data_IF_751819819862
#
_entry.id   IF_751819819862
#
_cell.length_a   1.000
_cell.length_b   1.000
_cell.length_c   1.000
_cell.angle_alpha   90.00
_cell.angle_beta   90.00
_cell.angle_gamma   90.00
#
_symmetry.space_group_name_H-M   'P 1'
#
loop_
_entity.id
_entity.type
_entity.pdbx_description
1 polymer ?
#
# COMPACT_ATOMS: atom_id res chain seq x y z
N UNK A 1 -12.66 -6.45 -6.06
CA UNK A 1 -12.54 -5.53 -6.43
C UNK A 1 -11.70 -4.63 -7.02
N UNK A 2 -11.44 -4.42 -8.51
CA UNK A 2 -10.27 -3.42 -8.94
C UNK A 2 -10.07 -2.38 -8.40
N UNK A 3 -9.03 -1.32 -8.17
CA UNK A 3 -8.94 -0.14 -7.62
C UNK A 3 -8.04 0.26 -8.90
N UNK A 4 -8.43 2.23 -9.04
CA UNK A 4 -7.11 2.51 -9.72
C UNK A 4 -5.91 3.30 -8.76
N UNK A 5 -4.43 2.85 -8.85
CA UNK A 5 -3.43 3.72 -8.32
C UNK A 5 -2.49 4.49 -9.35
N UNK A 6 -2.40 6.39 -8.93
CA UNK A 6 -1.39 6.64 -9.76
C UNK A 6 -0.38 6.82 -8.97
N UNK A 7 0.79 6.09 -9.03
CA UNK A 7 1.69 6.12 -9.23
C UNK A 7 3.14 7.31 -9.83
N UNK A 8 3.33 7.52 -8.24
CA UNK A 8 4.31 8.82 -9.15
C UNK A 8 5.90 8.35 -8.68
N UNK A 9 6.59 7.72 -9.13
CA UNK A 9 8.39 7.77 -9.15
C UNK A 9 8.88 7.94 -8.84
N UNK A 10 9.62 8.98 -8.21
CA UNK A 10 11.15 10.12 -7.98
C UNK A 10 12.04 9.43 -8.22
N UNK A 11 12.21 7.97 -8.00
CA UNK A 11 13.97 6.87 -7.54
C UNK A 11 14.03 6.85 -8.80
N UNK A 12 13.14 6.76 -9.55
CA UNK A 12 13.35 5.72 -10.95
C UNK A 12 13.73 4.14 -10.82
N UNK A 13 13.56 3.98 -9.47
CA UNK A 13 13.94 2.13 -9.37
C UNK A 13 12.50 1.47 -9.42
N UNK A 14 11.34 2.23 -9.68
CA UNK A 14 10.57 1.09 -10.26
C UNK A 14 10.63 0.91 -11.27
N UNK A 15 10.26 -0.81 -11.29
CA UNK A 15 10.29 -1.18 -12.97
C UNK A 15 8.61 -1.67 -13.34
N UNK A 16 8.01 -2.33 -12.02
CA UNK A 16 6.51 -2.68 -13.03
C UNK A 16 5.75 -2.39 -11.13
N UNK A 17 4.66 -2.04 -11.52
CA UNK A 17 3.67 -2.27 -10.48
C UNK A 17 2.15 -3.07 -10.77
N UNK A 18 2.08 -4.02 -9.83
CA UNK A 18 0.86 -5.03 -9.96
C UNK A 18 -0.47 -3.76 -9.27
N UNK A 19 -1.41 -4.04 -10.21
CA UNK A 19 -2.36 -3.77 -9.72
C UNK A 19 -2.74 -3.85 -8.51
N UNK A 20 -3.65 -2.58 -7.65
CA UNK A 20 -3.82 -3.49 -6.04
C UNK A 20 -5.01 -4.29 -5.83
N UNK A 21 -4.77 -5.50 -5.40
CA UNK A 21 -5.90 -6.23 -4.93
C UNK A 21 -6.77 -5.59 -3.41
N UNK A 22 -7.79 -5.85 -3.47
CA UNK A 22 -8.35 -5.57 -2.02
C UNK A 22 -7.71 -7.26 -1.14
N UNK A 23 -6.96 -6.76 0.32
CA UNK A 23 -6.56 -7.89 0.75
C UNK A 23 -7.96 -7.56 1.88
N UNK A 24 -7.97 -8.67 2.20
CA UNK A 24 -9.17 -9.28 3.78
C UNK A 24 -8.07 -9.76 4.51
N UNK A 25 -8.52 -9.03 5.72
CA UNK A 25 -7.49 -9.45 6.75
C UNK A 25 -7.37 -10.90 6.63
N UNK A 26 -7.81 -12.21 6.08
CA UNK A 26 -8.06 -13.64 6.01
C UNK A 26 -7.08 -14.20 5.03
N UNK A 27 -6.48 -12.91 4.72
CA UNK A 27 -5.18 -13.68 3.50
C UNK A 27 -4.40 -14.06 4.26
N UNK A 28 -3.51 -15.21 4.32
CA UNK A 28 -2.46 -15.75 4.59
C UNK A 28 -1.21 -15.29 5.04
N UNK A 29 -0.74 -13.87 4.36
CA UNK A 29 -0.12 -12.93 4.48
C UNK A 29 -0.28 -11.39 5.37
N UNK A 30 -1.91 -11.75 5.88
CA UNK A 30 -2.29 -10.52 6.66
C UNK A 30 -2.43 -11.32 8.46
N UNK A 31 -2.32 -12.20 8.31
CA UNK A 31 -2.34 -12.85 9.72
C UNK A 31 -1.34 -12.79 10.80
N UNK A 32 0.25 -11.89 10.35
CA UNK A 32 1.06 -11.37 11.03
C UNK A 32 0.77 -9.62 10.66
N UNK A 33 -0.07 -9.65 10.08
CA UNK A 33 -0.60 -7.80 10.24
C UNK A 33 -0.67 -7.70 11.87
N UNK A 34 -0.07 -6.57 12.37
CA UNK A 34 -0.56 -6.29 14.10
C UNK A 34 -1.60 -5.60 13.68
N UNK A 35 -2.76 -5.39 14.46
CA UNK A 35 -3.82 -4.86 14.91
C UNK A 35 -3.52 -3.79 14.51
N UNK A 36 -3.49 -2.99 13.18
CA UNK A 36 -3.21 -1.57 13.40
C UNK A 36 -4.46 -0.77 13.12
N UNK A 37 -4.52 0.15 13.91
CA UNK A 37 -5.43 0.96 13.79
C UNK A 37 -6.31 1.81 12.60
N UNK A 38 -7.44 2.52 12.63
CA UNK A 38 -8.09 2.80 11.19
C UNK A 38 -7.07 3.60 9.78
N UNK A 39 -5.59 3.56 10.32
CA UNK A 39 -4.97 4.48 9.61
C UNK A 39 -3.57 3.80 9.76
N UNK A 40 -3.29 2.82 8.43
CA UNK A 40 -2.03 1.95 8.90
C UNK A 40 -1.51 1.89 7.33
N UNK A 41 -0.14 1.83 7.01
CA UNK A 41 0.75 0.93 5.59
C UNK A 41 1.76 0.42 6.45
N UNK A 42 1.59 -0.89 5.92
CA UNK A 42 2.40 -1.91 5.63
C UNK A 42 3.24 -2.46 4.61
N UNK A 43 4.91 -2.81 4.82
CA UNK A 43 5.79 -3.28 3.69
C UNK A 43 6.12 -4.35 3.94
N UNK A 44 5.53 -5.15 3.08
CA UNK A 44 6.10 -6.94 3.22
C UNK A 44 7.09 -6.96 2.32
N UNK A 45 8.32 -7.44 2.09
CA UNK A 45 9.01 -7.64 1.21
C UNK A 45 8.58 -9.41 0.64
N UNK A 46 9.02 -9.89 -0.57
CA UNK A 46 8.78 -11.40 -1.18
C UNK A 46 9.83 -11.92 -0.29
N UNK A 47 9.55 -12.84 0.14
CA UNK A 47 10.58 -13.81 0.77
C UNK A 47 11.23 -14.25 0.41
N UNK A 48 11.41 -14.62 -0.94
CA UNK A 48 12.20 -14.96 -2.56
C UNK A 48 12.53 -13.99 -3.32
N UNK A 49 12.46 -12.36 -2.81
CA UNK A 49 12.68 -11.23 -3.73
C UNK A 49 12.54 -10.11 -2.77
N UNK A 50 14.27 -9.81 -2.30
CA UNK A 50 13.70 -8.14 -1.79
C UNK A 50 13.93 -6.77 -2.57
N UNK A 51 13.42 -7.07 -3.67
CA UNK A 51 13.58 -6.13 -5.50
C UNK A 51 11.82 -5.94 -4.98
N UNK A 52 10.68 -6.69 -4.80
CA UNK A 52 9.72 -7.16 -4.63
C UNK A 52 9.03 -6.76 -2.97
N UNK A 53 8.25 -5.56 -3.15
CA UNK A 53 7.67 -4.74 -2.25
C UNK A 53 5.71 -4.56 -2.55
N UNK A 54 5.31 -5.74 -1.24
CA UNK A 54 3.86 -5.34 -1.22
C UNK A 54 3.88 -4.48 0.19
N UNK A 55 3.30 -3.32 -0.29
CA UNK A 55 2.62 -2.11 0.36
C UNK A 55 0.68 -2.75 0.46
N UNK A 56 0.33 -2.17 1.96
CA UNK A 56 -0.61 -2.54 2.59
C UNK A 56 -1.05 -1.68 3.31
N UNK A 57 -2.43 -0.96 3.25
CA UNK A 57 -2.67 0.56 4.07
C UNK A 57 -4.87 0.27 3.88
N UNK A 58 -4.96 0.77 5.46
CA UNK A 58 -5.94 0.75 5.43
C UNK A 58 -6.82 1.69 4.43
N UNK A 59 -7.76 1.18 4.35
CA UNK A 59 -9.01 1.93 3.45
C UNK A 59 -10.52 1.77 4.37
N UNK A 60 -10.85 3.08 4.72
CA UNK A 60 -11.71 3.14 5.54
C UNK A 60 -12.82 3.39 4.64
N UNK A 61 -13.96 2.25 4.72
CA UNK A 61 -14.58 2.37 3.36
C UNK A 61 -14.42 0.75 2.44
N UNK A 62 -13.60 0.05 2.53
CA UNK A 62 -13.29 -0.93 1.78
C UNK A 62 -12.30 -0.54 0.70
N UNK A 63 -11.60 -0.63 -0.36
CA UNK A 63 -10.34 -0.54 -1.30
C UNK A 63 -11.87 0.69 -2.37
N UNK A 64 -11.42 2.29 -1.94
CA UNK A 64 -11.81 3.26 -2.98
C UNK A 64 -11.40 3.03 -4.44
N UNK A 65 -12.60 3.97 -4.82
CA UNK A 65 -11.87 3.50 -6.30
C UNK A 65 -10.26 4.06 -6.97
N UNK A 66 -10.08 5.08 -6.30
CA UNK A 66 -8.80 5.63 -7.21
C UNK A 66 -7.78 6.19 -5.65
N UNK A 67 -6.66 5.96 -5.63
CA UNK A 67 -5.59 6.45 -4.46
C UNK A 67 -4.50 7.01 -5.27
N UNK A 68 -3.78 8.21 -4.93
CA UNK A 68 -2.17 8.30 -5.10
C UNK A 68 -1.03 7.93 -4.22
N UNK A 69 -0.04 7.38 -4.98
CA UNK A 69 1.05 7.15 -4.56
C UNK A 69 2.33 7.85 -4.89
N UNK A 70 2.88 8.40 -3.48
CA UNK A 70 4.29 8.60 -4.48
C UNK A 70 5.45 8.44 -3.70
N UNK A 71 5.96 8.04 -4.19
CA UNK A 71 7.80 6.80 -3.84
C UNK A 71 8.35 8.18 -4.04
N UNK A 72 9.59 8.17 -3.13
CA UNK A 72 10.26 9.51 -2.78
C UNK A 72 11.66 9.27 -3.29
N UNK A 73 12.66 9.91 -3.94
CA UNK A 73 13.88 9.88 -4.84
C UNK A 73 14.50 8.45 -4.17
N UNK A 74 14.85 8.43 -2.68
CA UNK A 74 15.57 7.59 -2.02
C UNK A 74 14.80 5.94 -2.15
N UNK A 75 13.50 5.67 -2.67
CA UNK A 75 12.57 4.71 -2.56
C UNK A 75 12.33 4.14 -0.79
N UNK A 76 12.50 4.85 -0.16
CA UNK A 76 12.45 4.53 1.53
C UNK A 76 11.31 5.32 2.02
N UNK A 77 10.11 6.25 1.13
CA UNK A 77 9.02 6.94 1.68
C UNK A 77 7.94 7.23 0.79
N UNK A 78 7.46 6.20 1.20
CA UNK A 78 5.89 6.30 0.41
C UNK A 78 4.59 6.77 1.28
N UNK A 79 4.08 7.93 0.28
CA UNK A 79 3.10 8.16 0.70
C UNK A 79 2.16 7.87 -0.20
N UNK A 80 0.87 7.72 0.46
CA UNK A 80 -0.17 6.89 -0.62
C UNK A 80 -1.64 8.46 0.32
N UNK A 81 -2.22 8.80 -0.66
CA UNK A 81 -3.48 9.59 -0.61
C UNK A 81 -4.95 8.83 -1.29
N UNK A 82 -5.54 8.52 -0.08
CA UNK A 82 -6.84 7.90 -0.30
C UNK A 82 -7.53 8.95 -0.75
N UNK A 83 -8.77 8.50 -1.21
CA UNK A 83 -10.02 9.52 -1.60
C UNK A 83 -10.60 10.12 -0.02
N UNK A 84 -11.37 11.32 -0.07
CA UNK A 84 -12.07 11.80 1.11
C UNK A 84 -12.63 10.51 1.83
N UNK A 85 -12.59 10.50 3.19
CA UNK A 85 -13.42 9.68 3.68
C UNK A 85 -14.44 9.39 3.66
N UNK A 86 -15.40 8.44 3.78
CA UNK A 86 -16.85 8.69 3.67
C UNK A 86 -17.73 8.81 4.62
N UNK A 87 -18.57 9.68 3.99
CA UNK A 87 -19.40 10.87 5.72
C UNK A 87 -20.43 9.61 6.03
N UNK A 88 -20.72 8.74 5.68
CA UNK A 88 -21.80 7.56 5.89
C UNK A 88 -20.61 6.44 6.73
N UNK A 89 -20.87 6.51 8.20
CA UNK A 89 -20.16 5.69 8.87
C UNK A 89 -20.60 3.92 9.19
N UNK A 90 -20.72 3.51 8.12
CA UNK A 90 -21.21 1.86 8.43
C UNK A 90 -20.04 0.87 7.45
N UNK A 91 -18.87 1.64 7.26
CA UNK A 91 -18.13 0.83 6.31
C UNK A 91 -17.42 -0.48 7.57
N UNK A 92 -17.71 -1.60 7.21
CA UNK A 92 -16.57 -2.80 7.70
C UNK A 92 -15.01 -2.46 7.13
N UNK A 93 -14.11 -2.49 7.74
CA UNK A 93 -12.37 -2.04 7.77
C UNK A 93 -12.17 -2.85 6.49
N UNK A 94 -11.49 -2.28 5.34
CA UNK A 94 -10.78 -2.84 4.58
C UNK A 94 -9.49 -3.08 4.22
N UNK A 95 -8.48 -3.61 3.61
CA UNK A 95 -7.00 -3.00 3.17
C UNK A 95 -6.63 -3.46 1.71
N UNK A 96 -6.59 -2.64 1.22
CA UNK A 96 -6.22 -2.38 0.14
C UNK A 96 -4.49 -2.71 0.18
N UNK A 97 -3.40 -2.78 -1.00
CA UNK A 97 -2.28 -3.14 -1.33
C UNK A 97 -2.02 -3.44 -2.63
N UNK A 98 -0.55 -2.93 -3.19
CA UNK A 98 -0.12 -2.74 -4.27
C UNK A 98 1.03 -3.49 -4.43
N UNK A 99 1.41 -4.13 -5.25
CA UNK A 99 2.66 -5.02 -5.41
C UNK A 99 3.50 -4.26 -6.25
N UNK A 100 4.84 -3.55 -5.50
CA UNK A 100 5.84 -2.96 -6.18
C UNK A 100 7.11 -3.42 -6.66
N UNK A 101 8.00 -3.68 -8.15
CA UNK A 101 9.04 -4.42 -8.26
C UNK A 101 10.00 -3.16 -8.71
N UNK A 102 11.29 -2.85 -7.87
CA UNK A 102 12.21 -2.37 -7.91
C UNK A 102 13.55 -2.98 -8.92
N UNK A 103 14.06 -1.79 -9.61
CA UNK A 103 15.31 -2.86 -9.93
C UNK A 103 16.62 -2.72 -9.01
N UNK A 104 16.56 -2.72 -7.77
CA UNK A 104 17.41 -2.74 -6.15
C UNK A 104 16.73 -2.70 -5.43
N UNK A 105 17.44 -4.01 -4.25
CA UNK A 105 16.21 -4.47 -3.29
C UNK A 105 15.60 -2.96 -2.27
N UNK A 106 14.87 -2.94 -1.42
CA UNK A 106 14.17 -1.87 -0.85
C UNK A 106 13.36 -3.08 0.28
N UNK A 107 14.32 -2.72 1.37
CA UNK A 107 14.59 -3.53 2.38
C UNK A 107 12.75 -2.77 3.62
N UNK A 108 11.80 -3.68 3.07
CA UNK A 108 10.52 -3.35 4.32
C UNK A 108 10.69 -2.53 4.98
N UNK A 109 11.66 -2.97 5.69
CA UNK A 109 12.07 -2.61 7.42
C UNK A 109 12.35 -0.68 7.05
N UNK A 110 13.12 -0.70 6.35
CA UNK A 110 13.56 0.73 5.84
C UNK A 110 12.80 1.93 5.27
N UNK A 111 11.28 0.98 4.65
CA UNK A 111 10.52 1.60 4.13
C UNK A 111 9.85 2.19 4.94
N UNK A 112 9.66 3.66 4.97
CA UNK A 112 8.55 4.28 5.94
C UNK A 112 6.96 4.63 5.20
N UNK A 113 5.98 4.43 5.46
CA UNK A 113 4.58 4.40 4.87
C UNK A 113 3.99 5.86 5.91
N UNK A 114 3.29 7.04 4.54
CA UNK A 114 2.47 7.88 5.42
C UNK A 114 0.57 7.51 4.66
N UNK A 115 -0.05 6.90 5.24
CA UNK A 115 -1.48 7.39 4.54
C UNK A 115 -2.12 8.64 4.86
N UNK A 116 -2.56 9.20 4.21
CA UNK A 116 -3.35 10.58 4.08
C UNK A 116 -4.38 10.68 3.73
N UNK A 117 -5.82 11.37 4.55
CA UNK A 117 -6.78 11.69 3.75
C UNK A 117 -7.08 12.09 2.27
N UNK A 118 -6.90 12.00 1.24
CA UNK A 118 -7.50 13.01 -0.04
C UNK A 118 -8.55 13.92 0.13
#
# INVERSE_FOLDING_TARGET
MTFTIDIHDQSGLLVEATDGEAFSTEDPGAEDLPVLGPHYVVFLNDASDESVLRVVWAAGGGCAASYAMTIDPTARKLRIEGPPAPTSGDSVGGSCGVTLRFSEPVPAEEVEGVLEPG
#
